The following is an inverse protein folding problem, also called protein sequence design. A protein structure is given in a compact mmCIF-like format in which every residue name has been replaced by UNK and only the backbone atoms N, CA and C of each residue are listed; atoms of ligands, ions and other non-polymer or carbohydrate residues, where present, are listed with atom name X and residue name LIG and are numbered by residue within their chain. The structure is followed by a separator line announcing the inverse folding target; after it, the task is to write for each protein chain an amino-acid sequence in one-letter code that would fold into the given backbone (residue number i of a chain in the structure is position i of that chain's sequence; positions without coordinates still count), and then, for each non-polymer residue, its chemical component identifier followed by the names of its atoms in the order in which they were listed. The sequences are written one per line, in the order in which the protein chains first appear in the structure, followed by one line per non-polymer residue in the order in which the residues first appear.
data_IF_232399525121
#
_entry.id   IF_232399525121
#
_cell.length_a   1.000
_cell.length_b   1.000
_cell.length_c   1.000
_cell.angle_alpha   90.00
_cell.angle_beta   90.00
_cell.angle_gamma   90.00
#
_symmetry.space_group_name_H-M   'P 1'
#
loop_
_entity.id
_entity.type
_entity.pdbx_description
1 polymer ?
#
# COMPACT_ATOMS: atom_id res chain seq x y z
N UNK A 1 -3.47 8.40 -10.95
CA UNK A 1 -4.30 8.50 -10.23
C UNK A 1 -5.69 8.82 -10.52
N UNK A 2 -6.68 8.46 -11.21
CA UNK A 2 -7.31 8.78 -11.57
C UNK A 2 -8.17 10.06 -10.82
N UNK A 3 -8.42 9.76 -9.54
CA UNK A 3 -9.38 10.34 -8.80
C UNK A 3 -8.60 12.20 -8.49
N UNK A 4 -7.54 12.74 -8.92
CA UNK A 4 -7.19 13.78 -9.05
C UNK A 4 -7.38 14.54 -10.75
N UNK A 5 -7.51 13.92 -11.21
CA UNK A 5 -7.90 14.76 -12.80
C UNK A 5 -9.50 14.63 -12.72
N UNK A 6 -10.10 13.87 -11.97
CA UNK A 6 -11.42 13.75 -11.77
C UNK A 6 -12.11 14.79 -11.11
N UNK A 7 -11.15 15.56 -9.92
CA UNK A 7 -11.65 16.80 -8.32
C UNK A 7 -11.27 17.71 -9.48
N UNK A 8 -9.94 17.60 -10.57
CA UNK A 8 -9.81 19.10 -11.09
C UNK A 8 -10.73 19.33 -12.14
N UNK A 9 -11.62 18.00 -12.67
CA UNK A 9 -12.47 18.93 -13.88
C UNK A 9 -14.13 18.95 -13.16
N UNK A 10 -14.06 18.21 -11.98
CA UNK A 10 -15.21 19.08 -11.33
C UNK A 10 -14.82 20.34 -10.60
N UNK A 11 -14.16 20.56 -10.01
CA UNK A 11 -13.63 21.96 -9.69
C UNK A 11 -14.21 23.18 -11.41
N UNK A 12 -13.53 22.61 -12.25
CA UNK A 12 -13.97 23.01 -13.19
C UNK A 12 -15.06 23.77 -13.84
N UNK A 13 -16.23 22.09 -13.85
CA UNK A 13 -17.60 22.14 -13.79
C UNK A 13 -18.34 23.57 -13.34
N UNK A 14 -18.30 22.80 -11.88
CA UNK A 14 -18.19 23.81 -10.63
C UNK A 14 -17.90 25.77 -10.79
N UNK A 15 -16.52 25.85 -11.29
CA UNK A 15 -16.99 27.07 -11.35
C UNK A 15 -17.41 27.36 -11.98
N UNK A 16 -17.93 26.91 -13.54
CA UNK A 16 -18.81 26.99 -14.91
C UNK A 16 -19.86 27.48 -14.04
N UNK A 17 -20.44 26.56 -12.96
CA UNK A 17 -21.83 26.51 -12.92
C UNK A 17 -22.51 27.61 -11.74
N UNK A 18 -20.94 27.82 -10.72
CA UNK A 18 -21.35 29.13 -9.86
C UNK A 18 -21.32 30.52 -10.78
N UNK A 19 -20.84 30.54 -11.89
CA UNK A 19 -20.80 31.57 -12.91
C UNK A 19 -22.53 31.55 -12.89
N UNK A 20 -23.76 31.01 -13.00
CA UNK A 20 -24.92 30.88 -12.94
C UNK A 20 -26.08 30.74 -11.57
N UNK A 21 -25.31 31.78 -10.80
CA UNK A 21 -26.25 31.78 -9.42
C UNK A 21 -26.63 30.67 -8.69
N UNK A 22 -25.61 29.66 -8.40
CA UNK A 22 -25.12 28.58 -7.13
C UNK A 22 -24.18 29.45 -6.22
N UNK A 23 -24.68 29.77 -5.19
CA UNK A 23 -24.24 30.32 -3.47
C UNK A 23 -22.90 29.64 -3.81
N UNK A 24 -21.88 30.28 -3.86
CA UNK A 24 -20.46 30.33 -4.18
C UNK A 24 -19.92 30.15 -2.57
N UNK A 25 -20.67 30.51 -1.83
CA UNK A 25 -19.66 30.00 -0.39
C UNK A 25 -20.07 28.73 -0.02
N UNK A 26 -21.32 28.31 0.16
CA UNK A 26 -21.54 26.88 0.41
C UNK A 26 -20.60 25.67 -1.02
N UNK A 27 -20.21 25.86 -2.34
CA UNK A 27 -20.11 25.50 -3.18
C UNK A 27 -18.50 25.62 -3.11
N UNK A 28 -17.80 26.39 -2.46
CA UNK A 28 -16.36 26.80 -2.29
C UNK A 28 -15.85 25.85 -1.06
N UNK A 29 -16.64 25.62 0.12
CA UNK A 29 -16.34 25.10 0.86
C UNK A 29 -17.05 23.01 0.93
N UNK A 30 -17.69 22.87 0.20
CA UNK A 30 -17.85 21.30 -0.23
C UNK A 30 -16.92 21.13 -1.13
N UNK A 31 -15.94 21.79 -1.92
CA UNK A 31 -14.72 21.44 -2.95
C UNK A 31 -13.91 21.62 -1.94
N UNK A 32 -13.07 22.36 -1.09
CA UNK A 32 -12.17 22.18 -0.09
C UNK A 32 -12.26 21.39 0.84
N UNK A 33 -13.54 20.92 1.22
CA UNK A 33 -13.62 19.58 2.34
C UNK A 33 -13.49 18.02 0.88
N UNK A 34 -14.25 18.49 -0.03
CA UNK A 34 -13.70 16.60 -0.95
C UNK A 34 -11.83 16.87 -1.28
N UNK A 35 -11.65 17.94 -1.35
CA UNK A 35 -9.76 18.18 -1.76
C UNK A 35 -9.13 17.97 -0.48
N UNK A 36 -9.72 18.05 0.67
CA UNK A 36 -8.77 17.59 2.25
C UNK A 36 -9.40 16.06 2.66
N UNK A 37 -9.99 15.38 2.01
CA UNK A 37 -10.73 14.39 2.16
C UNK A 37 -9.68 12.85 1.60
N UNK A 38 -9.47 14.38 0.10
CA UNK A 38 -8.95 13.22 -0.99
C UNK A 38 -7.45 13.28 -0.57
N UNK A 39 -6.98 14.38 -0.22
CA UNK A 39 -5.68 14.29 0.40
C UNK A 39 -5.48 13.59 1.79
N UNK A 40 -6.49 13.32 2.99
CA UNK A 40 -6.63 12.43 3.60
C UNK A 40 -6.41 10.39 3.45
N UNK A 41 -7.31 10.46 2.35
CA UNK A 41 -7.25 9.28 1.59
C UNK A 41 -6.21 9.07 0.93
N UNK A 42 -5.93 9.60 0.20
CA UNK A 42 -4.25 9.32 -0.61
C UNK A 42 -2.97 9.05 0.83
N UNK A 43 -3.24 9.94 1.69
CA UNK A 43 -1.95 9.49 3.25
C UNK A 43 -2.59 7.82 3.56
N UNK A 44 -3.71 7.67 3.94
CA UNK A 44 -3.89 6.25 4.53
C UNK A 44 -3.44 5.29 3.22
N UNK A 45 -3.62 5.45 2.34
CA UNK A 45 -3.31 4.61 0.79
C UNK A 45 -1.77 4.09 1.02
N UNK A 46 -1.04 5.36 1.12
CA UNK A 46 0.46 5.30 1.13
C UNK A 46 0.75 4.38 2.51
N UNK A 47 0.10 4.64 3.45
CA UNK A 47 0.45 4.11 5.10
C UNK A 47 -0.13 2.60 4.81
N UNK A 48 -0.77 2.53 4.36
CA UNK A 48 -1.12 0.61 4.33
C UNK A 48 -0.36 0.26 3.35
N UNK A 49 0.07 0.57 2.38
CA UNK A 49 0.84 0.01 0.75
C UNK A 49 2.24 0.03 1.74
N UNK A 50 2.91 0.83 2.79
CA UNK A 50 4.17 0.33 3.44
C UNK A 50 4.15 -0.79 4.09
N UNK A 51 2.67 -0.52 5.03
CA UNK A 51 2.19 -1.18 6.02
C UNK A 51 1.92 -2.51 5.55
N UNK A 52 1.73 -2.80 4.15
CA UNK A 52 2.01 -4.08 4.17
C UNK A 52 2.51 -4.89 3.05
N UNK A 53 3.88 -3.91 2.72
CA UNK A 53 5.31 -4.18 2.44
C UNK A 53 5.76 -4.87 3.88
N UNK A 54 5.64 -4.11 5.10
CA UNK A 54 6.69 -4.45 6.12
C UNK A 54 5.67 -5.90 6.73
N UNK A 55 4.40 -6.07 6.18
CA UNK A 55 3.99 -7.20 7.27
C UNK A 55 4.79 -8.56 6.03
N UNK A 56 4.53 -8.34 4.55
CA UNK A 56 5.45 -9.12 3.73
C UNK A 56 6.89 -9.61 4.35
N UNK A 57 7.53 -8.73 4.44
CA UNK A 57 8.93 -8.94 4.96
C UNK A 57 8.85 -9.39 6.23
N UNK A 58 7.95 -9.20 7.16
CA UNK A 58 7.77 -10.24 8.25
C UNK A 58 7.46 -11.81 8.36
N UNK A 59 7.17 -11.51 7.11
CA UNK A 59 6.29 -13.12 7.06
C UNK A 59 7.78 -13.66 6.06
N UNK A 60 8.54 -13.06 5.61
CA UNK A 60 9.42 -13.75 5.18
C UNK A 60 10.61 -14.28 5.74
N UNK A 61 10.61 -12.96 6.94
CA UNK A 61 11.73 -13.03 8.22
C UNK A 61 11.30 -14.64 8.92
N UNK A 62 10.04 -14.62 9.00
CA UNK A 62 9.38 -15.56 10.04
C UNK A 62 9.50 -17.23 9.43
N UNK A 63 9.20 -17.18 8.08
CA UNK A 63 9.37 -18.67 7.32
C UNK A 63 11.23 -19.01 7.41
N UNK A 64 12.12 -17.53 7.07
CA UNK A 64 13.63 -17.83 7.05
C UNK A 64 13.70 -18.66 8.59
N UNK A 65 13.22 -17.69 10.05
CA UNK A 65 13.38 -18.41 11.02
C UNK A 65 13.25 -19.95 11.05
N UNK A 66 12.18 -19.82 10.86
CA UNK A 66 11.32 -21.68 10.55
C UNK A 66 12.15 -22.82 10.08
N UNK A 67 13.14 -22.00 8.84
CA UNK A 67 13.68 -22.69 8.24
C UNK A 67 15.42 -22.94 9.03
N UNK A 68 15.70 -21.94 9.49
CA UNK A 68 16.84 -22.51 10.17
C UNK A 68 16.75 -23.40 11.32
N UNK A 69 15.14 -23.09 12.38
CA UNK A 69 15.06 -24.26 13.37
C UNK A 69 15.22 -25.51 12.63
N UNK A 70 14.40 -25.69 11.33
CA UNK A 70 14.58 -27.00 10.92
C UNK A 70 15.88 -27.49 10.46
N UNK A 71 16.77 -26.86 10.22
CA UNK A 71 18.29 -26.76 9.77
C UNK A 71 18.92 -27.30 11.27
N UNK A 72 18.96 -26.83 12.16
CA UNK A 72 19.76 -26.65 13.37
C UNK A 72 19.30 -28.47 13.89
N UNK A 73 17.98 -28.56 14.18
CA UNK A 73 17.44 -29.65 15.46
C UNK A 73 16.51 -30.38 14.33
N UNK A 74 15.87 -30.24 13.19
CA UNK A 74 15.72 -31.16 12.24
C UNK A 74 16.30 -32.67 11.72
N UNK A 75 16.18 -33.75 12.02
CA UNK A 75 16.64 -34.90 11.37
C UNK A 75 16.29 -34.60 9.63
N UNK A 76 17.19 -33.71 9.05
CA UNK A 76 16.50 -33.82 7.61
C UNK A 76 18.09 -35.17 6.91
N UNK A 77 17.11 -35.45 5.85
CA UNK A 77 17.73 -36.62 4.74
C UNK A 77 19.01 -34.86 3.97
N UNK A 78 20.37 -35.29 3.53
CA UNK A 78 20.77 -35.14 2.38
C UNK A 78 19.88 -34.27 1.67
N UNK A 79 19.31 -34.67 0.79
CA UNK A 79 18.18 -34.62 -0.20
C UNK A 79 17.14 -32.90 0.37
N UNK A 80 17.23 -33.55 1.20
CA UNK A 80 15.64 -32.34 2.00
C UNK A 80 16.77 -31.47 2.52
N UNK A 81 17.66 -31.38 2.98
CA UNK A 81 18.64 -29.97 3.68
C UNK A 81 18.80 -29.36 2.76
N UNK A 82 19.16 -30.05 1.06
CA UNK A 82 19.70 -29.15 0.10
C UNK A 82 18.57 -28.06 -0.76
N UNK A 83 17.20 -29.21 -0.63
CA UNK A 83 15.88 -28.05 -0.72
C UNK A 83 15.63 -27.46 0.31
N UNK A 84 16.33 -27.55 1.22
CA UNK A 84 16.10 -26.43 2.48
C UNK A 84 16.93 -25.05 2.40
N UNK A 85 17.95 -25.72 2.03
CA UNK A 85 19.00 -24.45 1.83
C UNK A 85 18.65 -23.82 0.55
N UNK A 86 18.50 -23.83 -0.38
CA UNK A 86 18.01 -23.87 -1.99
C UNK A 86 16.37 -22.42 -1.60
N UNK A 87 15.39 -23.06 -0.99
CA UNK A 87 14.74 -21.97 -0.23
C UNK A 87 14.95 -21.28 0.52
N UNK A 88 15.78 -21.15 1.64
CA UNK A 88 17.00 -20.31 2.43
C UNK A 88 17.13 -18.80 1.78
N UNK A 89 18.20 -19.71 0.47
CA UNK A 89 18.62 -19.18 -0.61
C UNK A 89 18.06 -17.64 -1.00
N UNK A 90 16.94 -18.51 -1.64
CA UNK A 90 15.93 -17.57 -2.84
C UNK A 90 15.15 -16.81 -1.34
N UNK A 91 14.55 -16.59 -0.63
CA UNK A 91 14.06 -15.99 0.44
C UNK A 91 15.20 -14.76 1.02
N UNK A 92 16.60 -15.35 1.36
CA UNK A 92 17.63 -14.06 1.42
C UNK A 92 17.78 -13.27 0.20
N UNK A 93 17.28 -13.13 -1.06
CA UNK A 93 17.76 -12.38 -1.73
C UNK A 93 16.47 -11.72 -2.08
N UNK A 94 15.40 -11.85 -1.45
CA UNK A 94 13.88 -11.26 -1.24
C UNK A 94 13.56 -10.18 -0.19
N UNK A 95 14.98 -10.44 0.72
CA UNK A 95 14.64 -9.28 2.12
C UNK A 95 15.89 -8.41 2.06
#
# INVERSE_FOLDING_TARGET
MKISENLANLKNVIDKAAKNDLDMSATGSFLQNLEKANKETEKIYKQLEKELKSDAQMFKQFDFMQMITKLQYGNLKPNEREKLLNKMSKIAKEI
#
